data_IF_105923544628
#
_entry.id   IF_105923544628
#
_cell.length_a   1.000
_cell.length_b   1.000
_cell.length_c   1.000
_cell.angle_alpha   90.00
_cell.angle_beta   90.00
_cell.angle_gamma   90.00
#
_symmetry.space_group_name_H-M   'P 1'
#
loop_
_entity.id
_entity.type
_entity.pdbx_description
1 polymer ?
#
# COMPACT_ATOMS: atom_id res chain seq x y z
N UNK A 1 29.23 5.55 -10.35
CA UNK A 1 28.41 6.83 -10.85
C UNK A 1 27.20 5.73 -11.23
N UNK A 2 25.79 5.50 -10.83
CA UNK A 2 25.21 5.18 -11.17
C UNK A 2 24.12 6.52 -11.52
N UNK A 3 23.86 5.73 -12.54
CA UNK A 3 22.97 6.63 -13.22
C UNK A 3 21.17 6.82 -13.01
N UNK A 4 20.80 8.00 -12.59
CA UNK A 4 19.15 8.22 -12.62
C UNK A 4 18.54 7.74 -13.79
N UNK A 5 17.71 6.91 -13.02
CA UNK A 5 16.67 6.51 -13.87
C UNK A 5 15.70 7.72 -14.90
N UNK A 6 14.88 7.66 -15.68
CA UNK A 6 13.53 8.54 -16.23
C UNK A 6 12.85 9.53 -15.21
N UNK A 7 12.71 8.58 -13.94
CA UNK A 7 11.91 9.12 -12.71
C UNK A 7 13.01 10.30 -11.36
N UNK A 8 14.08 10.09 -11.68
CA UNK A 8 15.20 10.90 -11.03
C UNK A 8 15.44 10.29 -9.89
N UNK A 9 15.23 9.08 -9.52
CA UNK A 9 15.36 7.71 -8.56
C UNK A 9 16.67 6.79 -8.85
N UNK A 10 16.94 6.59 -7.37
CA UNK A 10 18.25 5.38 -7.65
C UNK A 10 17.49 3.92 -8.23
N UNK A 11 17.66 3.16 -8.94
CA UNK A 11 17.35 1.81 -9.28
C UNK A 11 17.38 0.89 -8.50
N UNK A 12 18.62 0.83 -8.09
CA UNK A 12 18.95 0.13 -6.67
C UNK A 12 18.03 0.22 -5.34
N UNK A 13 16.93 1.74 -4.99
CA UNK A 13 16.80 1.77 -3.90
C UNK A 13 15.19 1.05 -4.29
N UNK A 14 14.93 0.15 -5.38
CA UNK A 14 13.13 -0.01 -5.44
C UNK A 14 13.65 -1.90 -5.13
N UNK A 15 14.92 -1.98 -5.81
CA UNK A 15 15.21 -3.65 -5.60
C UNK A 15 14.75 -4.49 -4.19
N UNK A 16 14.69 -3.85 -2.84
CA UNK A 16 14.23 -4.19 -1.85
C UNK A 16 12.36 -4.17 -1.78
N UNK A 17 12.30 -3.02 -2.18
CA UNK A 17 10.74 -3.12 -2.40
C UNK A 17 10.05 -4.45 -3.70
N UNK A 18 10.71 -4.34 -4.73
CA UNK A 18 10.65 -5.19 -5.51
C UNK A 18 10.51 -6.85 -4.95
N UNK A 19 11.83 -7.14 -4.17
CA UNK A 19 12.18 -8.75 -3.96
C UNK A 19 10.95 -8.74 -2.70
N UNK A 20 10.70 -7.83 -2.14
CA UNK A 20 9.68 -7.75 -0.93
C UNK A 20 8.18 -8.51 -1.39
N UNK A 21 7.49 -7.53 -2.40
CA UNK A 21 6.51 -8.01 -3.17
C UNK A 21 6.57 -9.49 -3.88
N UNK A 22 7.69 -9.52 -4.73
CA UNK A 22 7.46 -10.45 -5.17
C UNK A 22 7.55 -11.91 -4.11
N UNK A 23 8.36 -11.81 -3.03
CA UNK A 23 8.37 -12.59 -1.65
C UNK A 23 6.91 -12.68 -1.21
N UNK A 24 5.98 -11.62 -1.23
CA UNK A 24 4.58 -11.87 -0.56
C UNK A 24 3.61 -12.69 -1.63
N UNK A 25 3.80 -11.98 -2.74
CA UNK A 25 3.35 -12.69 -4.12
C UNK A 25 3.52 -14.21 -4.28
N UNK A 26 4.90 -14.62 -3.89
CA UNK A 26 4.98 -16.18 -3.61
C UNK A 26 4.08 -17.27 -2.58
N UNK A 27 3.24 -16.27 -1.85
CA UNK A 27 2.62 -16.78 -0.51
C UNK A 27 1.04 -16.87 -0.83
N UNK A 28 0.36 -16.27 -1.71
CA UNK A 28 -0.73 -16.30 -1.70
C UNK A 28 -1.41 -17.42 -2.93
N UNK A 29 -2.55 -17.57 -3.23
CA UNK A 29 -3.51 -17.66 -4.27
C UNK A 29 -4.15 -16.38 -5.15
N UNK A 30 -2.78 -15.73 -6.41
CA UNK A 30 -2.95 -14.92 -7.23
C UNK A 30 -3.80 -15.47 -7.67
N UNK A 31 -4.49 -16.19 -8.39
CA UNK A 31 -5.55 -16.49 -9.68
C UNK A 31 -6.88 -16.16 -8.76
N UNK A 32 -6.83 -16.70 -7.53
CA UNK A 32 -8.09 -16.60 -6.91
C UNK A 32 -8.74 -15.47 -6.47
N UNK A 33 -7.27 -14.17 -5.76
CA UNK A 33 -7.80 -13.01 -5.72
C UNK A 33 -8.18 -12.07 -6.77
N UNK A 34 -7.14 -12.49 -7.72
CA UNK A 34 -7.58 -11.47 -9.25
C UNK A 34 -8.77 -11.98 -9.39
N UNK A 35 -9.37 -13.55 -9.79
CA UNK A 35 -10.71 -13.68 -10.07
C UNK A 35 -12.05 -13.02 -9.11
N UNK A 36 -11.60 -12.99 -7.84
CA UNK A 36 -12.43 -12.37 -6.86
C UNK A 36 -12.72 -10.87 -7.11
N UNK A 37 -11.15 -9.98 -7.13
CA UNK A 37 -11.28 -8.34 -7.53
C UNK A 37 -11.81 -7.62 -6.26
N UNK A 38 -11.52 -8.03 -5.03
CA UNK A 38 -12.03 -7.77 -4.13
C UNK A 38 -11.81 -6.12 -3.86
N UNK A 39 -12.60 -4.98 -3.51
CA UNK A 39 -12.24 -3.79 -3.23
C UNK A 39 -11.52 -3.84 -1.62
N UNK A 40 -10.90 -3.04 -1.42
CA UNK A 40 -10.14 -2.83 -0.51
C UNK A 40 -9.72 -1.51 0.03
N UNK A 41 -9.85 -0.84 1.12
CA UNK A 41 -9.39 0.73 1.64
C UNK A 41 -7.63 0.54 2.22
N UNK A 42 -7.21 0.79 2.12
CA UNK A 42 -5.57 0.35 2.73
C UNK A 42 -5.19 2.45 3.36
N UNK A 43 -5.56 2.41 4.71
CA UNK A 43 -4.85 3.71 5.33
C UNK A 43 -3.41 3.24 5.74
N UNK A 44 -2.21 3.75 4.80
CA UNK A 44 -1.02 3.81 5.36
C UNK A 44 -0.56 4.49 6.06
N UNK A 45 -1.31 5.54 6.80
CA UNK A 45 -0.92 5.84 8.20
C UNK A 45 0.50 6.82 7.67
N UNK A 46 0.55 7.78 6.53
CA UNK A 46 1.65 8.16 5.86
C UNK A 46 3.14 7.30 6.01
N UNK A 47 2.96 5.99 6.29
CA UNK A 47 4.51 5.07 7.16
C UNK A 47 5.21 4.50 5.49
N UNK A 48 5.93 3.84 6.24
CA UNK A 48 6.65 2.98 4.78
C UNK A 48 5.34 1.79 3.81
N UNK A 49 4.45 1.46 4.27
CA UNK A 49 3.29 1.14 3.58
C UNK A 49 3.22 1.62 2.16
N UNK A 50 3.44 3.21 2.72
CA UNK A 50 2.63 3.62 1.04
C UNK A 50 3.05 3.63 -0.10
N UNK A 51 4.13 2.92 0.13
CA UNK A 51 5.30 2.41 -0.89
C UNK A 51 5.17 0.64 -1.43
N UNK A 52 4.56 0.29 -0.82
CA UNK A 52 4.42 -1.75 -0.62
C UNK A 52 2.75 -1.73 -1.14
N UNK A 53 2.31 -1.65 0.31
CA UNK A 53 0.95 -2.04 0.09
C UNK A 53 -0.17 -1.71 -0.80
N UNK A 54 -0.37 -0.39 -1.27
CA UNK A 54 -0.98 0.18 -2.37
C UNK A 54 -0.25 -0.66 -4.22
N UNK A 55 0.73 -0.80 -3.98
CA UNK A 55 1.33 -1.51 -5.22
C UNK A 55 0.87 -2.97 -5.00
N UNK A 56 1.36 -3.78 -3.76
CA UNK A 56 0.78 -5.39 -3.61
C UNK A 56 -0.16 -5.45 -4.06
N UNK A 57 -1.45 -4.71 -3.88
CA UNK A 57 -2.81 -4.81 -4.04
C UNK A 57 -3.20 -4.81 -5.16
N UNK A 58 -2.88 -3.98 -5.92
CA UNK A 58 -3.15 -3.88 -7.33
C UNK A 58 -2.75 -4.33 -8.41
N UNK A 59 -1.31 -5.04 -7.88
CA UNK A 59 -0.82 -6.06 -8.54
C UNK A 59 -1.58 -7.19 -8.47
N UNK A 60 -2.30 -7.56 -7.51
CA UNK A 60 -2.86 -8.62 -7.17
C UNK A 60 -4.58 -8.64 -7.62
N UNK A 61 -4.66 -7.63 -8.53
CA UNK A 61 -5.95 -7.25 -9.05
C UNK A 61 -7.45 -6.83 -8.04
N UNK A 62 -6.96 -6.11 -6.98
CA UNK A 62 -8.11 -5.28 -6.31
C UNK A 62 -8.07 -4.37 -6.72
N UNK A 63 -9.44 -3.60 -6.51
CA UNK A 63 -9.79 -2.45 -6.32
C UNK A 63 -9.38 -1.71 -5.63
N UNK A 64 -8.46 -0.80 -5.01
CA UNK A 64 -7.80 -0.40 -4.27
C UNK A 64 -8.32 1.18 -3.69
N UNK A 65 -8.58 1.69 -2.90
CA UNK A 65 -8.85 2.93 -2.36
C UNK A 65 -7.74 3.19 -1.28
N UNK A 66 -7.02 4.30 -1.32
CA UNK A 66 -6.08 4.48 -0.01
C UNK A 66 -6.48 5.80 0.74
N UNK A 67 -5.52 6.14 2.04
CA UNK A 67 -5.71 7.18 2.78
C UNK A 67 -4.38 7.32 3.08
N UNK A 68 -3.88 8.28 3.53
CA UNK A 68 -2.70 8.55 4.08
C UNK A 68 -1.23 7.87 3.51
N UNK A 69 -1.53 7.84 2.04
CA UNK A 69 -0.91 6.82 1.12
C UNK A 69 0.80 7.85 0.54
N UNK A 70 0.91 9.33 1.06
CA UNK A 70 2.19 9.64 1.11
C UNK A 70 2.98 9.72 2.16
N UNK A 71 3.82 9.15 2.10
CA UNK A 71 5.23 9.03 3.22
C UNK A 71 5.64 10.44 3.78
N UNK A 72 5.16 10.40 4.77
CA UNK A 72 5.78 11.91 5.40
C UNK A 72 6.20 11.00 7.43
N UNK A 73 7.23 11.59 7.48
CA UNK A 73 7.92 10.96 9.04
C UNK A 73 6.97 11.92 9.95
N UNK A 74 6.33 12.84 9.92
CA UNK A 74 5.35 13.56 11.19
C UNK A 74 3.88 13.34 11.27
N UNK A 75 3.57 11.50 10.89
CA UNK A 75 2.43 10.94 10.73
C UNK A 75 1.38 12.17 10.52
N UNK A 76 1.17 13.23 9.68
CA UNK A 76 -0.11 14.15 9.48
C UNK A 76 -1.55 13.59 9.48
N UNK A 77 -1.46 12.24 9.42
CA UNK A 77 -2.88 11.73 8.80
C UNK A 77 -3.73 11.50 10.29
N UNK A 78 -3.03 10.42 10.91
CA UNK A 78 -2.93 10.16 12.10
C UNK A 78 -1.91 9.55 12.90
N UNK A 79 -1.96 9.50 14.51
CA UNK A 79 -0.65 9.04 14.85
C UNK A 79 -0.21 7.59 14.44
N UNK A 80 0.92 7.03 14.04
CA UNK A 80 1.53 5.71 13.30
C UNK A 80 0.74 4.66 13.90
N UNK A 81 0.69 4.49 14.88
CA UNK A 81 -0.56 3.14 16.07
C UNK A 81 -1.53 3.43 14.77
N UNK A 82 -1.90 1.88 14.99
CA UNK A 82 -3.36 1.78 14.38
C UNK A 82 -4.29 1.47 15.50
N UNK A 83 -4.91 1.99 16.28
CA UNK A 83 -5.67 1.96 17.76
C UNK A 83 -6.91 2.24 16.71
N UNK A 84 -8.19 1.65 17.56
CA UNK A 84 -9.35 1.72 17.35
C UNK A 84 -9.99 3.49 17.20
N UNK A 85 -9.10 3.93 18.11
CA UNK A 85 -9.43 5.37 18.26
C UNK A 85 -8.73 6.07 17.04
N UNK A 86 -7.77 5.79 16.22
CA UNK A 86 -6.94 6.59 15.06
C UNK A 86 -7.55 5.72 14.20
N UNK A 87 -8.51 5.12 13.83
CA UNK A 87 -8.83 4.50 12.62
C UNK A 87 -10.19 4.75 12.44
N UNK A 88 -11.34 6.25 12.78
CA UNK A 88 -12.13 6.48 12.27
C UNK A 88 -12.35 7.12 11.07
N UNK A 89 -11.46 7.49 10.37
CA UNK A 89 -11.32 7.37 8.70
C UNK A 89 -11.43 6.31 7.96
N UNK A 90 -10.62 5.34 8.25
CA UNK A 90 -10.68 4.19 7.40
C UNK A 90 -11.60 3.46 8.18
N UNK A 91 -12.77 3.43 8.88
CA UNK A 91 -13.89 3.02 9.49
C UNK A 91 -14.98 3.58 8.41
N UNK A 92 -14.84 4.48 8.52
CA UNK A 92 -16.17 5.58 7.29
C UNK A 92 -15.73 4.87 5.84
N UNK A 93 -14.33 5.16 5.86
CA UNK A 93 -14.23 4.99 4.54
C UNK A 93 -14.59 3.27 3.64
N UNK A 94 -14.54 2.57 4.06
CA UNK A 94 -14.94 1.18 4.44
C UNK A 94 -16.16 0.97 3.85
N UNK A 95 -17.08 1.61 4.94
CA UNK A 95 -18.29 1.50 4.77
C UNK A 95 -18.70 2.11 3.77
N UNK A 96 -18.48 3.48 3.37
CA UNK A 96 -18.40 4.44 1.81
C UNK A 96 -18.06 3.51 0.76
N UNK A 97 -17.27 2.75 0.87
CA UNK A 97 -17.16 2.30 -0.38
C UNK A 97 -17.13 1.05 -0.57
N UNK A 98 -18.02 0.60 0.09
CA UNK A 98 -18.53 -1.46 0.46
C UNK A 98 -17.58 -2.01 0.15
N UNK A 99 -16.41 -1.67 0.79
CA UNK A 99 -14.73 -2.77 1.19
C UNK A 99 -15.28 -3.99 1.83
#
# INVERSE_FOLDING_TARGET
TGTLGQDGLDPRRHAGVDRYLASIESHVDRAAIQAAAPKVVIDCGNGTSAVTSPRLFRELGCRVSTLHANPDGSFPGRPSDPTDAHLTDLKSMVIQTGA
#
